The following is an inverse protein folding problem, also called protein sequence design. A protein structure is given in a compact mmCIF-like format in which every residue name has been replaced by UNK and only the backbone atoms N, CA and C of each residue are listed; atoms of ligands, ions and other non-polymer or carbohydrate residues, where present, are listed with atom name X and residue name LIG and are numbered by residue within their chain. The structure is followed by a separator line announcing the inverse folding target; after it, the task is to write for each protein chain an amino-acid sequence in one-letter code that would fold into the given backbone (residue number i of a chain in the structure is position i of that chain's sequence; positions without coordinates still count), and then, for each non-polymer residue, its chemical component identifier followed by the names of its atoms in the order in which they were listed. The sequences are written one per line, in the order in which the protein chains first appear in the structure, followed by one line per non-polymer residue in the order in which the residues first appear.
data_IF_273919077893
#
_entry.id   IF_273919077893
#
_cell.length_a   1.000
_cell.length_b   1.000
_cell.length_c   1.000
_cell.angle_alpha   90.00
_cell.angle_beta   90.00
_cell.angle_gamma   90.00
#
_symmetry.space_group_name_H-M   'P 1'
#
loop_
_entity.id
_entity.type
_entity.pdbx_description
1 polymer ?
#
# COMPACT_ATOMS: atom_id res chain seq x y z
N UNK A 1 19.38 65.91 23.97
CA UNK A 1 20.00 64.89 25.06
C UNK A 1 19.75 63.26 25.06
N UNK A 2 20.17 62.35 24.40
CA UNK A 2 21.68 61.99 24.22
C UNK A 2 21.58 62.04 22.92
N UNK A 3 22.91 62.20 22.07
CA UNK A 3 23.33 62.39 21.02
C UNK A 3 24.03 60.97 20.80
N UNK A 4 24.61 60.31 21.78
CA UNK A 4 24.99 58.86 22.13
C UNK A 4 24.39 57.80 22.04
N UNK A 5 22.98 58.22 21.73
CA UNK A 5 21.62 56.90 21.53
C UNK A 5 21.97 56.48 20.09
N UNK A 6 21.61 57.79 19.42
CA UNK A 6 21.81 57.84 17.90
C UNK A 6 22.68 57.25 17.26
N UNK A 7 23.86 57.66 17.80
CA UNK A 7 25.32 56.58 17.00
C UNK A 7 25.19 55.36 17.53
N UNK A 8 24.94 55.06 18.70
CA UNK A 8 24.66 53.12 19.02
C UNK A 8 23.67 52.83 18.02
N UNK A 9 22.48 53.12 17.61
CA UNK A 9 21.13 52.92 16.77
C UNK A 9 22.00 52.85 15.35
N UNK A 10 22.93 53.81 14.98
CA UNK A 10 23.23 54.17 13.74
C UNK A 10 24.26 52.64 13.15
N UNK A 11 25.44 52.75 14.15
CA UNK A 11 26.08 51.61 14.36
C UNK A 11 26.03 50.12 14.35
N UNK A 12 24.91 50.16 15.34
CA UNK A 12 24.48 48.51 15.62
C UNK A 12 23.37 47.93 14.61
N UNK A 13 22.66 49.67 14.47
CA UNK A 13 21.35 49.09 14.30
C UNK A 13 20.84 48.06 12.57
N UNK A 14 21.83 48.89 11.52
CA UNK A 14 22.15 48.41 10.29
C UNK A 14 22.64 46.86 10.13
N UNK A 15 23.46 45.93 10.99
CA UNK A 15 23.84 45.15 11.37
C UNK A 15 23.63 43.67 11.59
N UNK A 16 22.26 43.88 12.45
CA UNK A 16 21.41 42.97 13.05
C UNK A 16 20.67 42.29 11.96
N UNK A 17 20.05 43.13 10.93
CA UNK A 17 19.63 42.26 9.80
C UNK A 17 19.79 41.89 9.00
N UNK A 18 21.24 42.05 8.65
CA UNK A 18 22.33 41.85 7.36
C UNK A 18 23.59 40.25 8.13
N UNK A 19 23.31 40.07 9.35
CA UNK A 19 23.87 39.21 9.93
C UNK A 19 22.69 37.87 9.91
N UNK A 20 21.29 37.88 10.11
CA UNK A 20 20.35 36.70 10.55
C UNK A 20 20.44 36.73 8.90
N UNK A 21 20.90 37.56 7.61
CA UNK A 21 20.10 37.37 6.36
C UNK A 21 21.27 36.73 5.66
N UNK A 22 22.70 36.83 5.91
CA UNK A 22 24.07 35.26 6.06
C UNK A 22 23.84 34.26 6.73
N UNK A 23 22.96 34.20 7.93
CA UNK A 23 23.22 33.36 8.88
C UNK A 23 22.49 32.14 8.27
N UNK A 24 21.00 32.70 7.71
CA UNK A 24 20.18 31.73 7.08
C UNK A 24 20.49 31.31 5.57
N UNK A 25 21.27 31.71 4.95
CA UNK A 25 22.41 31.49 4.15
C UNK A 25 23.07 30.01 4.45
N UNK A 26 23.43 29.98 5.32
CA UNK A 26 24.43 29.39 6.05
C UNK A 26 23.92 27.86 6.69
N UNK A 27 22.83 28.22 7.51
CA UNK A 27 22.21 27.29 8.11
C UNK A 27 20.51 27.17 7.58
N UNK A 28 20.17 26.39 6.97
CA UNK A 28 18.75 26.12 6.24
C UNK A 28 17.33 26.62 7.49
N UNK A 29 16.55 27.11 7.07
CA UNK A 29 15.32 28.06 7.89
C UNK A 29 14.65 27.06 8.49
N UNK A 30 14.89 26.68 9.78
CA UNK A 30 14.16 25.52 10.31
C UNK A 30 12.57 25.34 10.25
N UNK A 31 12.07 26.84 9.87
CA UNK A 31 10.51 26.89 9.91
C UNK A 31 10.57 26.38 7.67
N UNK A 32 11.31 26.75 7.10
CA UNK A 32 11.06 26.78 6.33
C UNK A 32 11.45 24.91 5.84
N UNK A 33 12.16 24.46 6.45
CA UNK A 33 12.68 23.14 6.46
C UNK A 33 11.14 22.33 7.03
N UNK A 34 10.49 22.56 8.07
CA UNK A 34 9.36 22.23 8.95
C UNK A 34 8.30 22.35 8.08
N UNK A 35 8.08 23.51 6.89
CA UNK A 35 6.96 23.64 5.76
C UNK A 35 7.19 23.02 5.05
N UNK A 36 8.18 22.88 4.67
CA UNK A 36 8.39 21.36 3.28
C UNK A 36 8.29 20.15 3.30
N UNK A 37 8.87 19.80 4.35
CA UNK A 37 8.35 18.55 5.25
C UNK A 37 6.61 18.60 5.77
N UNK A 38 6.18 19.54 5.49
CA UNK A 38 4.73 19.43 6.24
C UNK A 38 3.91 19.41 4.68
N UNK A 39 4.10 20.10 3.70
CA UNK A 39 3.59 19.85 2.27
C UNK A 39 4.21 18.44 1.78
N UNK A 40 5.24 18.23 1.79
CA UNK A 40 5.56 16.80 1.06
C UNK A 40 4.84 15.49 2.01
N UNK A 41 4.37 16.00 3.53
CA UNK A 41 3.43 14.73 4.28
C UNK A 41 2.24 15.16 3.47
N UNK A 42 1.99 16.26 3.01
CA UNK A 42 -0.07 16.44 2.93
C UNK A 42 0.24 16.06 1.20
N UNK A 43 0.82 15.90 0.18
CA UNK A 43 1.14 15.66 -0.59
C UNK A 43 1.04 13.99 -0.75
N UNK A 44 1.84 12.99 0.04
CA UNK A 44 2.03 11.57 0.56
C UNK A 44 0.63 11.40 0.96
N UNK A 45 0.13 11.97 1.91
CA UNK A 45 -1.09 11.74 2.31
C UNK A 45 -2.40 11.58 1.39
N UNK A 46 -2.14 12.52 0.40
CA UNK A 46 -3.09 12.71 -0.64
C UNK A 46 -3.16 11.77 -1.42
N UNK A 47 -1.86 11.55 -1.57
CA UNK A 47 -1.85 10.23 -3.14
C UNK A 47 -2.52 9.16 -1.73
N UNK A 48 -1.73 8.45 -0.93
CA UNK A 48 -2.21 7.66 -0.29
C UNK A 48 -3.77 7.58 -0.40
N UNK A 49 -4.24 8.81 0.34
CA UNK A 49 -6.17 8.50 0.05
C UNK A 49 -6.70 8.25 -1.00
N UNK A 50 -6.12 8.80 -2.14
CA UNK A 50 -6.43 8.42 -3.69
C UNK A 50 -6.21 7.59 -4.20
N UNK A 51 -5.15 6.75 -3.42
CA UNK A 51 -4.80 5.09 -3.87
C UNK A 51 -5.68 4.40 -3.29
N UNK A 52 -5.84 4.79 -1.47
CA UNK A 52 -7.29 3.95 -0.84
C UNK A 52 -8.01 4.25 -0.95
N UNK A 53 -8.72 5.45 -1.72
CA UNK A 53 -10.19 5.53 -2.46
C UNK A 53 -10.88 4.29 -3.48
N UNK A 54 -10.92 2.76 -2.96
CA UNK A 54 -11.43 2.13 -3.35
C UNK A 54 -12.74 2.50 -4.03
N UNK A 55 -12.79 2.16 -5.29
CA UNK A 55 -14.14 2.37 -5.86
C UNK A 55 -15.12 2.11 -5.16
N UNK A 56 -15.94 2.47 -4.36
CA UNK A 56 -17.80 2.46 -3.72
C UNK A 56 -18.26 1.28 -4.72
N UNK A 57 -17.59 -0.31 -4.26
CA UNK A 57 -18.61 -1.01 -4.63
C UNK A 57 -20.04 -0.72 -4.19
N UNK A 58 -20.48 -0.86 -4.93
CA UNK A 58 -22.59 -0.70 -4.78
C UNK A 58 -22.56 -2.31 -3.47
N UNK A 59 -24.08 -2.14 -2.92
CA UNK A 59 -24.23 -3.22 -1.88
C UNK A 59 -24.88 -4.21 -2.27
N UNK A 60 -25.16 -4.42 -3.47
CA UNK A 60 -25.42 -5.06 -4.49
C UNK A 60 -23.85 -5.94 -5.06
N UNK A 61 -23.24 -4.96 -5.63
CA UNK A 61 -22.16 -5.32 -5.87
C UNK A 61 -21.53 -6.65 -5.07
N UNK A 62 -21.22 -6.07 -3.67
CA UNK A 62 -20.68 -6.80 -2.34
C UNK A 62 -21.28 -8.05 -1.82
N UNK A 63 -23.06 -8.38 -2.08
CA UNK A 63 -23.63 -9.37 -1.69
C UNK A 63 -23.34 -10.20 -3.04
N UNK A 64 -22.90 -10.38 -4.24
CA UNK A 64 -23.10 -10.93 -5.20
C UNK A 64 -21.11 -11.43 -5.25
N UNK A 65 -20.67 -10.65 -4.64
CA UNK A 65 -18.97 -10.79 -4.22
C UNK A 65 -19.22 -11.89 -3.16
N UNK A 66 -20.12 -11.31 -1.79
CA UNK A 66 -20.32 -12.73 -1.03
C UNK A 66 -20.29 -14.22 -1.33
N UNK A 67 -21.54 -13.97 -2.18
CA UNK A 67 -22.10 -14.82 -2.70
C UNK A 67 -21.18 -16.01 -3.71
N UNK A 68 -20.70 -15.15 -4.57
CA UNK A 68 -19.22 -15.96 -5.35
C UNK A 68 -17.83 -16.49 -4.22
N UNK A 69 -18.20 -15.80 -3.20
CA UNK A 69 -17.10 -16.46 -2.18
C UNK A 69 -17.63 -17.55 -1.31
N UNK A 70 -18.72 -17.61 -1.05
CA UNK A 70 -19.46 -18.78 -0.40
C UNK A 70 -19.08 -20.41 -0.82
N UNK A 71 -18.60 -20.90 -1.92
CA UNK A 71 -17.88 -22.01 -2.31
C UNK A 71 -16.92 -22.88 -1.68
N UNK A 72 -15.96 -22.12 -1.14
CA UNK A 72 -15.17 -22.33 -0.60
C UNK A 72 -15.25 -22.51 0.73
N UNK A 73 -15.88 -21.42 1.86
CA UNK A 73 -16.46 -21.98 2.94
C UNK A 73 -17.36 -23.38 2.84
N UNK A 74 -18.77 -23.21 1.98
CA UNK A 74 -19.40 -24.19 2.03
C UNK A 74 -18.93 -25.71 1.96
N UNK A 75 -17.92 -25.75 0.93
CA UNK A 75 -17.32 -27.27 0.81
C UNK A 75 -16.63 -27.52 2.07
N UNK A 76 -15.75 -26.50 3.22
CA UNK A 76 -15.27 -26.59 4.11
C UNK A 76 -16.04 -27.35 5.28
N UNK A 77 -17.38 -26.80 5.47
CA UNK A 77 -18.42 -26.70 6.34
C UNK A 77 -19.36 -28.02 5.89
N UNK A 78 -19.43 -28.62 4.62
CA UNK A 78 -20.10 -29.71 4.02
C UNK A 78 -19.30 -30.98 4.06
N UNK A 79 -18.27 -30.68 4.08
CA UNK A 79 -17.20 -32.00 4.55
C UNK A 79 -17.10 -32.43 5.79
N UNK A 80 -17.12 -30.91 6.79
CA UNK A 80 -17.46 -31.34 8.39
C UNK A 80 -18.88 -31.97 8.77
N UNK A 81 -19.90 -31.07 7.86
CA UNK A 81 -20.69 -32.12 8.08
C UNK A 81 -21.46 -33.22 7.87
N UNK A 82 -20.56 -33.67 6.66
CA UNK A 82 -20.71 -35.06 5.86
C UNK A 82 -20.13 -35.87 7.26
N UNK A 83 -18.95 -35.44 7.89
CA UNK A 83 -18.40 -36.52 9.02
C UNK A 83 -18.79 -36.36 10.32
N UNK A 84 -19.70 -35.27 10.58
CA UNK A 84 -21.07 -35.41 11.68
C UNK A 84 -21.94 -36.05 11.30
N UNK A 85 -22.60 -35.92 9.76
CA UNK A 85 -23.62 -36.80 10.15
C UNK A 85 -23.32 -38.23 9.59
N UNK A 86 -22.35 -38.45 9.40
CA UNK A 86 -21.99 -40.33 9.31
C UNK A 86 -21.96 -40.31 11.29
N UNK A 87 -21.28 -39.63 12.12
CA UNK A 87 -21.47 -40.35 13.24
C UNK A 87 -22.81 -40.01 14.28
N UNK A 88 -23.36 -39.13 13.33
CA UNK A 88 -25.42 -38.72 14.21
C UNK A 88 -25.59 -39.75 13.88
N UNK A 89 -25.74 -40.40 12.33
CA UNK A 89 -26.47 -41.40 11.85
C UNK A 89 -25.85 -42.34 10.72
N UNK A 90 -25.04 -43.00 11.28
CA UNK A 90 -24.38 -43.96 10.69
C UNK A 90 -24.98 -44.99 9.63
N UNK A 91 -26.36 -45.39 10.17
CA UNK A 91 -27.17 -46.12 8.72
C UNK A 91 -27.83 -45.43 7.92
N UNK A 92 -28.02 -43.72 8.01
CA UNK A 92 -28.98 -42.89 6.89
C UNK A 92 -27.37 -42.36 6.26
N UNK A 93 -26.60 -42.53 6.78
CA UNK A 93 -25.42 -42.14 6.01
C UNK A 93 -25.17 -43.06 5.23
N UNK A 94 -25.14 -44.65 5.10
CA UNK A 94 -24.67 -45.57 4.40
C UNK A 94 -25.92 -45.60 3.42
N UNK A 95 -27.04 -45.50 3.66
CA UNK A 95 -28.14 -45.81 2.82
C UNK A 95 -28.12 -44.55 1.61
N UNK A 96 -27.74 -43.66 1.98
CA UNK A 96 -27.17 -42.33 0.70
C UNK A 96 -25.56 -42.79 -0.12
N UNK A 97 -24.74 -43.37 0.86
CA UNK A 97 -23.46 -43.57 0.01
C UNK A 97 -23.66 -44.74 -0.92
N UNK A 98 -24.57 -46.19 -0.86
CA UNK A 98 -25.08 -46.98 -1.58
C UNK A 98 -25.71 -46.05 -3.13
N UNK A 99 -26.37 -45.33 -3.17
CA UNK A 99 -26.91 -44.16 -3.94
C UNK A 99 -25.69 -43.64 -5.10
N UNK A 100 -24.90 -43.27 -4.11
CA UNK A 100 -23.43 -42.46 -4.51
C UNK A 100 -22.46 -43.24 -5.37
N UNK A 101 -22.73 -44.67 -4.83
CA UNK A 101 -22.06 -45.78 -5.18
C UNK A 101 -22.38 -46.02 -7.16
N UNK A 102 -24.20 -46.08 -6.95
CA UNK A 102 -24.80 -46.36 -8.08
C UNK A 102 -24.50 -45.19 -9.43
N UNK A 103 -24.01 -44.13 -8.94
CA UNK A 103 -23.98 -42.97 -9.98
C UNK A 103 -22.53 -43.61 -10.97
N UNK A 104 -23.67 -43.57 -12.33
CA UNK A 104 -22.37 -43.85 -13.42
C UNK A 104 -21.13 -43.12 -13.86
N UNK A 105 -19.83 -43.84 -13.58
CA UNK A 105 -18.52 -42.67 -14.15
C UNK A 105 -18.76 -41.66 -15.12
N UNK A 106 -19.37 -42.19 -16.35
CA UNK A 106 -19.73 -40.54 -16.91
C UNK A 106 -19.95 -39.30 -16.65
N UNK A 107 -20.70 -39.66 -15.42
CA UNK A 107 -21.81 -38.59 -14.94
C UNK A 107 -20.92 -37.83 -13.81
N UNK A 108 -19.66 -38.33 -12.93
CA UNK A 108 -19.19 -37.64 -12.55
C UNK A 108 -17.91 -37.26 -13.26
N UNK A 109 -17.35 -37.60 -14.69
CA UNK A 109 -16.59 -37.09 -15.58
C UNK A 109 -17.27 -35.37 -15.77
N UNK A 110 -18.47 -35.80 -16.15
CA UNK A 110 -19.50 -34.02 -16.85
C UNK A 110 -19.51 -33.61 -15.89
N UNK A 111 -19.68 -33.88 -13.94
CA UNK A 111 -19.60 -32.85 -13.26
C UNK A 111 -18.43 -32.33 -13.08
N UNK A 112 -17.08 -32.96 -12.92
CA UNK A 112 -16.23 -32.61 -13.05
C UNK A 112 -15.32 -31.61 -14.17
N UNK A 113 -16.08 -31.72 -15.75
CA UNK A 113 -15.81 -31.11 -16.48
C UNK A 113 -16.79 -29.65 -16.67
N UNK A 114 -17.47 -29.56 -16.33
CA UNK A 114 -18.71 -28.25 -15.76
C UNK A 114 -17.80 -27.39 -14.86
N UNK A 115 -17.55 -28.17 -13.40
CA UNK A 115 -17.34 -27.38 -12.42
C UNK A 115 -16.11 -27.02 -13.09
N UNK A 116 -14.91 -27.14 -13.08
CA UNK A 116 -13.64 -27.72 -14.48
C UNK A 116 -13.53 -25.92 -15.13
N UNK A 117 -15.27 -26.07 -15.94
CA UNK A 117 -15.23 -24.96 -17.23
C UNK A 117 -15.31 -23.52 -16.47
N UNK A 118 -16.55 -23.66 -15.43
CA UNK A 118 -16.83 -22.87 -14.67
C UNK A 118 -15.89 -21.89 -13.89
N UNK A 119 -15.24 -22.93 -13.11
CA UNK A 119 -14.27 -22.05 -11.85
C UNK A 119 -13.09 -21.37 -12.91
N UNK A 120 -12.46 -22.64 -13.65
CA UNK A 120 -11.53 -22.32 -15.25
C UNK A 120 -11.33 -20.84 -15.28
N UNK A 121 -12.28 -20.66 -15.97
CA UNK A 121 -12.71 -19.66 -16.82
C UNK A 121 -12.82 -18.29 -16.03
N UNK A 122 -13.36 -18.24 -14.61
CA UNK A 122 -13.34 -17.34 -14.13
C UNK A 122 -12.00 -16.74 -13.17
N UNK A 123 -10.89 -18.36 -13.32
CA UNK A 123 -9.85 -17.72 -12.75
C UNK A 123 -9.34 -16.82 -14.08
N UNK A 124 -9.36 -17.15 -15.37
CA UNK A 124 -8.64 -16.58 -16.58
C UNK A 124 -8.75 -15.09 -16.62
N UNK A 125 -10.64 -14.53 -16.24
CA UNK A 125 -10.90 -13.00 -15.81
C UNK A 125 -9.80 -12.08 -15.22
N UNK A 126 -9.87 -13.11 -13.79
CA UNK A 126 -9.21 -13.05 -12.95
C UNK A 126 -7.76 -12.19 -13.42
N UNK A 127 -7.06 -13.25 -14.01
CA UNK A 127 -5.86 -13.12 -14.32
C UNK A 127 -5.52 -11.94 -15.21
N UNK A 128 -6.69 -11.60 -16.35
CA UNK A 128 -6.10 -10.26 -17.12
C UNK A 128 -6.24 -8.91 -16.19
N UNK A 129 -7.07 -8.68 -15.11
CA UNK A 129 -6.88 -8.12 -14.16
C UNK A 129 -5.34 -7.05 -13.80
N UNK A 130 -4.54 -8.14 -13.62
CA UNK A 130 -3.34 -8.17 -13.31
C UNK A 130 -1.95 -7.64 -14.63
N UNK A 131 -2.50 -8.51 -16.02
CA UNK A 131 -1.86 -7.70 -16.99
C UNK A 131 -2.69 -6.38 -17.35
N UNK A 132 -3.65 -6.06 -17.16
CA UNK A 132 -4.02 -4.34 -17.50
C UNK A 132 -3.38 -3.37 -16.69
N UNK A 133 -3.30 -3.93 -15.05
CA UNK A 133 -2.76 -3.33 -13.77
C UNK A 133 -1.19 -2.78 -14.19
N UNK A 134 -0.57 -4.23 -14.19
CA UNK A 134 1.04 -4.28 -14.56
C UNK A 134 0.80 -2.97 -16.25
N UNK A 135 0.15 -3.20 -17.29
CA UNK A 135 0.56 -2.19 -18.60
C UNK A 135 0.13 -0.45 -17.91
N UNK A 136 -1.22 -0.97 -16.93
CA UNK A 136 -0.84 0.75 -16.66
C UNK A 136 -0.42 1.40 -15.57
N UNK A 137 0.26 0.75 -14.77
CA UNK A 137 1.57 0.93 -14.17
C UNK A 137 2.81 1.41 -14.91
N UNK A 138 3.21 0.47 -15.58
CA UNK A 138 4.18 0.92 -16.50
C UNK A 138 3.94 1.87 -17.75
N UNK A 139 3.35 2.26 -17.84
CA UNK A 139 2.30 3.96 -18.62
C UNK A 139 2.58 4.73 -18.12
N UNK A 140 1.69 4.99 -16.53
CA UNK A 140 2.29 5.74 -15.55
C UNK A 140 3.62 6.44 -15.35
N UNK A 141 4.52 4.96 -15.05
CA UNK A 141 6.51 5.05 -14.90
C UNK A 141 6.73 5.73 -16.28
N UNK A 142 6.29 5.58 -17.33
CA UNK A 142 6.45 6.17 -18.74
C UNK A 142 6.18 7.40 -18.78
N UNK A 143 4.95 7.69 -18.57
CA UNK A 143 4.46 9.17 -18.50
C UNK A 143 5.23 9.82 -17.03
N UNK A 144 5.67 9.44 -16.22
CA UNK A 144 6.97 10.05 -15.29
C UNK A 144 7.86 10.12 -15.92
N UNK A 145 8.32 10.46 -17.51
CA UNK A 145 9.86 11.07 -17.59
C UNK A 145 10.09 11.91 -16.56
N UNK A 146 11.31 11.60 -15.81
CA UNK A 146 12.15 12.79 -14.56
C UNK A 146 12.26 14.59 -16.32
N UNK A 147 11.76 14.84 -15.85
CA UNK A 147 12.14 16.50 -16.58
C UNK A 147 13.92 16.00 -16.40
N UNK A 148 14.66 16.36 -17.38
CA UNK A 148 16.27 16.65 -17.90
C UNK A 148 16.23 17.40 -16.67
N UNK A 149 16.89 16.55 -15.50
CA UNK A 149 17.43 17.39 -14.07
C UNK A 149 18.43 18.77 -14.90
N UNK A 150 18.18 19.47 -14.53
CA UNK A 150 19.31 20.40 -15.32
C UNK A 150 20.45 20.15 -14.44
N UNK A 151 22.37 20.06 -15.32
CA UNK A 151 23.28 19.38 -14.92
C UNK A 151 23.72 20.61 -14.00
N UNK A 152 23.46 20.75 -12.91
CA UNK A 152 24.01 21.99 -11.76
C UNK A 152 23.73 21.70 -10.12
N UNK A 153 25.03 20.35 -9.51
CA UNK A 153 25.72 20.80 -8.42
C UNK A 153 26.41 19.79 -7.92
N UNK A 154 27.29 19.56 -7.16
CA UNK A 154 27.88 18.67 -6.81
C UNK A 154 26.97 17.73 -5.92
N UNK A 155 26.60 16.24 -5.99
CA UNK A 155 25.68 15.33 -5.08
C UNK A 155 26.58 15.47 -3.77
N UNK A 156 25.37 15.51 -2.99
CA UNK A 156 25.74 15.11 -1.54
C UNK A 156 26.61 14.12 -1.48
N UNK A 157 27.94 13.63 -0.99
CA UNK A 157 28.46 12.14 -1.11
C UNK A 157 27.40 11.18 -0.21
N UNK A 158 26.84 10.39 -1.12
CA UNK A 158 26.11 9.33 -0.52
C UNK A 158 26.94 8.41 0.47
N UNK A 159 26.92 8.75 1.54
CA UNK A 159 27.16 8.05 2.75
C UNK A 159 27.61 6.81 2.29
N UNK A 160 28.52 5.89 1.59
CA UNK A 160 28.74 4.49 2.00
C UNK A 160 28.18 3.60 2.71
N UNK A 161 27.44 2.61 2.32
CA UNK A 161 26.97 1.88 3.72
C UNK A 161 27.38 1.40 5.27
N UNK A 162 29.16 1.83 5.18
CA UNK A 162 29.59 1.24 5.75
C UNK A 162 29.97 2.58 6.81
N UNK A 163 29.34 4.02 6.51
CA UNK A 163 29.80 5.24 6.93
C UNK A 163 28.97 4.85 8.37
N UNK A 164 29.08 5.27 9.79
CA UNK A 164 28.43 5.09 11.10
C UNK A 164 27.47 5.91 10.93
N UNK A 165 26.13 5.71 11.31
CA UNK A 165 25.05 6.01 11.16
C UNK A 165 24.68 7.16 12.55
N UNK A 166 25.03 8.15 12.77
CA UNK A 166 24.68 9.07 13.61
C UNK A 166 23.48 8.96 14.64
N UNK A 167 22.49 8.86 13.61
CA UNK A 167 21.33 8.85 14.13
C UNK A 167 21.27 7.09 15.02
N UNK A 168 21.02 6.58 14.30
CA UNK A 168 21.52 5.21 14.67
C UNK A 168 22.06 5.01 16.34
N UNK A 169 23.72 5.65 16.30
CA UNK A 169 23.98 5.85 17.72
C UNK A 169 23.06 7.06 18.70
N UNK A 170 22.87 7.91 18.70
CA UNK A 170 21.54 8.43 19.21
C UNK A 170 20.47 7.99 20.01
N UNK A 171 20.05 6.94 19.04
CA UNK A 171 19.13 6.10 19.97
C UNK A 171 19.60 5.33 20.21
N UNK A 172 20.14 4.44 20.59
CA UNK A 172 20.93 3.62 21.31
C UNK A 172 21.59 4.12 23.06
N UNK A 173 21.89 5.18 22.42
CA UNK A 173 22.49 6.07 24.05
C UNK A 173 21.70 6.91 24.59
N UNK A 174 19.88 6.96 23.89
CA UNK A 174 18.89 6.98 24.97
C UNK A 174 17.67 5.92 25.17
N UNK A 175 18.32 4.69 24.99
CA UNK A 175 17.55 3.45 25.70
C UNK A 175 18.75 2.51 26.88
N UNK A 176 19.49 3.16 26.95
CA UNK A 176 20.56 2.69 28.26
C UNK A 176 20.72 3.80 29.40
#
# INVERSE_FOLDING_TARGET
MGLIGGIFTALFGARRNAVVETVEAFRENAEGRAERASDHREAVLAQFAAEMAQARRGRWDRFIDGLNRLPRPAMAFGTLGLIGAAMADPAWFAARMEGLALVPEPLWWLMGAIVSFYFGARMQVTGQGYEREMIAALARMRARRPEPVPREAPQPRIARANEPNAALEDWRRTQA
#
